data_IF_922498150109
#
_entry.id   IF_922498150109
#
_cell.length_a   1.000
_cell.length_b   1.000
_cell.length_c   1.000
_cell.angle_alpha   90.00
_cell.angle_beta   90.00
_cell.angle_gamma   90.00
#
_symmetry.space_group_name_H-M   'P 1'
#
loop_
_entity.id
_entity.type
_entity.pdbx_description
1 polymer ?
#
# COMPACT_ATOMS: atom_id res chain seq x y z
N UNK A 1 -2.25 3.66 -25.48
CA UNK A 1 -1.10 3.19 -24.63
C UNK A 1 -0.52 2.61 -26.14
N UNK A 2 0.72 3.07 -26.78
CA UNK A 2 1.41 2.38 -27.70
C UNK A 2 2.68 1.45 -27.29
N UNK A 3 3.26 1.42 -26.01
CA UNK A 3 3.89 0.25 -25.68
C UNK A 3 3.94 0.87 -24.12
N UNK A 4 3.88 -0.68 -23.63
CA UNK A 4 4.42 -0.90 -22.34
C UNK A 4 5.84 -1.88 -21.43
N UNK A 5 6.59 -0.99 -21.50
CA UNK A 5 7.93 -1.62 -20.85
C UNK A 5 8.04 -1.39 -18.93
N UNK A 6 8.92 -2.99 -19.22
CA UNK A 6 9.20 -2.97 -17.44
C UNK A 6 10.85 -2.70 -17.47
N UNK A 7 11.48 -1.82 -17.07
CA UNK A 7 12.57 -1.72 -16.52
C UNK A 7 13.26 -1.92 -15.12
N UNK A 8 14.61 -2.36 -15.11
CA UNK A 8 15.24 -2.46 -14.43
C UNK A 8 15.52 -0.52 -13.45
N UNK A 9 15.39 -0.94 -12.25
CA UNK A 9 15.42 0.38 -11.60
C UNK A 9 16.92 0.65 -11.00
N UNK A 10 17.46 -0.32 -11.19
CA UNK A 10 19.28 -0.34 -10.64
C UNK A 10 20.01 0.17 -12.25
N UNK A 11 19.56 -0.24 -13.50
CA UNK A 11 20.26 -0.94 -14.33
C UNK A 11 19.77 0.54 -14.92
N UNK A 12 18.67 0.85 -15.69
CA UNK A 12 17.62 1.19 -16.65
C UNK A 12 17.72 -0.11 -17.47
N UNK A 13 17.66 -1.36 -17.80
CA UNK A 13 17.62 -1.99 -18.34
C UNK A 13 16.32 -2.94 -18.50
N UNK A 14 16.01 -2.79 -20.14
CA UNK A 14 14.48 -2.94 -20.28
C UNK A 14 14.16 -4.50 -20.10
N UNK A 15 13.74 -4.89 -19.40
CA UNK A 15 13.36 -6.21 -18.74
C UNK A 15 11.99 -6.62 -19.91
N UNK A 16 10.78 -6.00 -19.88
CA UNK A 16 10.38 -6.27 -20.78
C UNK A 16 9.34 -5.44 -22.04
N UNK A 17 9.43 -5.42 -22.95
CA UNK A 17 8.83 -4.69 -23.98
C UNK A 17 8.09 -4.95 -24.70
N UNK A 18 6.21 -4.53 -24.71
CA UNK A 18 5.04 -4.92 -25.15
C UNK A 18 4.50 -3.98 -26.41
N UNK A 19 4.22 -4.00 -27.30
CA UNK A 19 3.84 -3.26 -28.13
C UNK A 19 2.68 -3.01 -28.35
N UNK A 20 1.64 -2.76 -28.13
CA UNK A 20 -0.04 -2.87 -28.28
C UNK A 20 -0.27 -2.73 -29.81
N UNK A 21 -1.31 -4.15 -30.57
CA UNK A 21 -1.07 -3.81 -31.77
C UNK A 21 -2.47 -2.99 -31.88
N UNK A 22 -1.78 -2.16 -32.84
CA UNK A 22 -3.18 -1.44 -33.56
C UNK A 22 -2.47 0.31 -34.07
N UNK A 23 -1.27 0.42 -33.42
CA UNK A 23 0.05 1.29 -34.01
C UNK A 23 0.21 1.24 -34.99
N UNK A 24 -0.48 1.66 -36.44
CA UNK A 24 -0.09 1.51 -38.05
C UNK A 24 0.77 2.43 -38.12
N UNK A 25 1.80 2.47 -37.62
CA UNK A 25 3.32 3.29 -37.63
C UNK A 25 4.35 2.44 -38.05
N UNK A 26 4.91 2.53 -38.93
CA UNK A 26 6.12 1.47 -39.37
C UNK A 26 7.42 1.93 -38.69
N UNK A 27 7.70 2.98 -38.06
CA UNK A 27 8.64 3.83 -36.96
C UNK A 27 8.17 3.36 -35.35
N UNK A 28 7.46 2.73 -35.04
CA UNK A 28 7.31 2.02 -33.85
C UNK A 28 7.52 1.45 -33.20
N UNK A 29 8.98 0.34 -33.31
CA UNK A 29 9.99 -0.37 -32.67
C UNK A 29 11.25 0.37 -32.36
N UNK A 30 11.26 1.85 -33.18
CA UNK A 30 12.84 3.02 -32.56
C UNK A 30 11.87 3.46 -31.97
N UNK A 31 11.08 3.64 -31.84
CA UNK A 31 10.00 4.33 -30.40
C UNK A 31 9.86 3.45 -28.99
N UNK A 32 9.96 2.34 -28.76
CA UNK A 32 10.17 1.98 -27.48
C UNK A 32 11.56 1.69 -26.41
N UNK A 33 12.83 2.02 -28.01
CA UNK A 33 13.88 1.62 -27.18
C UNK A 33 14.35 3.11 -26.75
N UNK A 34 13.90 4.10 -27.67
CA UNK A 34 14.23 5.47 -27.11
C UNK A 34 13.49 6.14 -26.14
N UNK A 35 11.99 5.43 -25.74
CA UNK A 35 11.04 6.19 -25.01
C UNK A 35 11.59 5.57 -23.81
N UNK A 36 12.20 4.22 -23.67
CA UNK A 36 13.02 3.72 -22.43
C UNK A 36 14.09 4.45 -22.12
N UNK A 37 15.05 4.86 -22.97
CA UNK A 37 16.43 5.70 -22.83
C UNK A 37 15.70 7.14 -22.38
N UNK A 38 14.88 7.47 -22.82
CA UNK A 38 14.96 8.82 -22.11
C UNK A 38 13.90 9.27 -21.24
N UNK A 39 12.91 7.98 -20.77
CA UNK A 39 12.87 7.93 -19.49
C UNK A 39 13.86 7.49 -18.29
N UNK A 40 14.89 6.82 -18.81
CA UNK A 40 15.96 5.89 -17.60
C UNK A 40 16.44 7.55 -17.48
N UNK A 41 16.98 8.24 -18.08
CA UNK A 41 17.69 9.79 -18.66
C UNK A 41 17.50 10.47 -17.86
N UNK A 42 15.78 10.67 -17.48
CA UNK A 42 15.13 11.70 -16.73
C UNK A 42 15.45 11.43 -15.40
N UNK A 43 14.81 9.81 -15.10
CA UNK A 43 14.95 9.62 -13.66
C UNK A 43 17.15 9.46 -13.36
N UNK A 44 17.57 9.30 -13.81
CA UNK A 44 19.29 9.66 -13.53
C UNK A 44 18.96 11.21 -13.24
N UNK A 45 18.74 12.17 -13.92
CA UNK A 45 18.90 13.48 -13.78
C UNK A 45 17.83 14.14 -12.47
N UNK A 46 16.84 13.58 -11.98
CA UNK A 46 16.62 13.68 -10.79
C UNK A 46 17.11 13.18 -9.82
N UNK A 47 17.62 11.85 -9.79
CA UNK A 47 18.80 11.66 -9.01
C UNK A 47 19.68 11.85 -8.51
N UNK A 48 20.72 12.71 -9.89
CA UNK A 48 21.98 13.37 -9.71
C UNK A 48 21.58 14.78 -9.01
N UNK A 49 20.26 15.44 -9.48
CA UNK A 49 20.14 16.43 -8.71
C UNK A 49 19.52 16.53 -7.19
N UNK A 50 19.03 15.11 -6.39
CA UNK A 50 18.65 15.34 -5.34
C UNK A 50 20.18 14.82 -4.18
N UNK A 51 21.34 13.99 -5.10
CA UNK A 51 22.43 14.22 -4.49
C UNK A 51 22.89 15.79 -4.29
N UNK A 52 23.13 16.64 -5.43
CA UNK A 52 23.99 18.43 -5.50
C UNK A 52 22.78 18.91 -4.16
N UNK A 53 21.48 18.56 -4.22
CA UNK A 53 20.48 19.88 -3.38
C UNK A 53 20.52 19.17 -2.12
N UNK A 54 21.29 17.95 -1.49
CA UNK A 54 21.59 17.91 0.11
C UNK A 54 21.84 18.95 1.00
N UNK A 55 22.38 20.34 0.31
CA UNK A 55 23.10 21.47 1.26
C UNK A 55 21.87 22.06 1.59
N UNK A 56 20.67 22.52 0.72
CA UNK A 56 19.97 23.33 0.99
C UNK A 56 18.13 22.99 1.48
N UNK A 57 17.95 21.60 0.80
CA UNK A 57 16.77 21.30 1.18
C UNK A 57 16.40 19.98 1.14
N UNK A 58 15.85 19.27 2.65
CA UNK A 58 15.63 17.41 1.78
C UNK A 58 14.09 17.00 1.09
N UNK A 59 13.88 18.07 0.28
CA UNK A 59 12.85 17.24 -0.59
C UNK A 59 13.66 16.42 -1.51
N UNK A 60 13.54 14.34 -1.39
CA UNK A 60 13.88 14.28 -2.72
C UNK A 60 13.23 14.20 -3.96
N UNK A 61 13.42 15.00 -4.84
CA UNK A 61 12.59 15.85 -6.13
C UNK A 61 12.75 14.62 -7.06
N UNK A 62 11.40 14.36 -6.65
CA UNK A 62 10.93 12.74 -7.08
C UNK A 62 10.18 13.00 -8.79
N UNK A 63 10.71 12.33 -9.54
CA UNK A 63 10.16 12.43 -10.92
C UNK A 63 8.81 12.15 -11.42
N UNK A 64 8.40 13.19 -11.51
CA UNK A 64 6.75 13.24 -12.00
C UNK A 64 6.76 12.20 -12.43
N UNK A 65 5.71 11.37 -12.10
CA UNK A 65 5.12 9.99 -12.95
C UNK A 65 4.10 10.30 -14.22
N UNK A 66 4.30 11.57 -14.58
CA UNK A 66 4.23 12.03 -15.90
C UNK A 66 5.45 12.69 -16.73
N UNK A 67 5.73 12.53 -18.25
CA UNK A 67 6.56 13.73 -18.67
C UNK A 67 6.17 13.72 -19.97
N UNK A 68 6.18 14.36 -20.43
CA UNK A 68 5.58 15.42 -21.68
C UNK A 68 7.39 15.60 -22.24
N UNK A 69 7.64 14.63 -23.57
CA UNK A 69 8.69 14.56 -24.12
C UNK A 69 8.33 15.35 -25.78
N UNK A 70 8.89 15.91 -26.77
CA UNK A 70 8.37 16.63 -27.63
C UNK A 70 7.63 15.39 -28.80
N UNK A 71 7.72 14.07 -28.67
CA UNK A 71 7.28 13.31 -29.74
C UNK A 71 6.23 12.53 -29.09
N UNK A 72 6.16 11.99 -27.48
CA UNK A 72 5.48 11.29 -26.75
C UNK A 72 5.23 11.76 -25.73
N UNK A 73 4.07 11.36 -24.94
CA UNK A 73 4.17 11.34 -23.04
C UNK A 73 4.57 9.77 -22.79
N UNK A 74 5.63 9.96 -21.91
CA UNK A 74 5.62 8.57 -20.85
C UNK A 74 5.22 9.01 -19.39
N UNK A 75 4.91 7.97 -18.97
CA UNK A 75 4.06 7.40 -17.77
C UNK A 75 5.00 6.22 -17.05
N UNK A 76 4.97 6.42 -15.83
CA UNK A 76 5.86 5.26 -14.63
C UNK A 76 5.26 5.65 -13.37
N UNK A 77 5.10 4.69 -13.17
CA UNK A 77 5.22 3.64 -11.35
C UNK A 77 6.70 3.25 -11.16
N UNK A 78 6.73 3.38 -9.42
CA UNK A 78 8.07 2.61 -9.39
C UNK A 78 8.01 1.76 -8.13
N UNK A 79 8.29 0.76 -8.04
CA UNK A 79 8.15 -0.86 -7.29
C UNK A 79 9.26 -1.29 -6.99
N UNK A 80 9.98 -0.72 -6.39
CA UNK A 80 11.75 -0.58 -6.40
C UNK A 80 11.62 -2.42 -5.87
N UNK A 81 12.98 -3.27 -6.57
CA UNK A 81 13.73 -2.49 -7.46
C UNK A 81 12.99 -2.20 -8.98
N UNK A 82 11.82 -2.19 -9.48
CA UNK A 82 11.58 -2.40 -10.47
C UNK A 82 10.10 -1.18 -11.08
N UNK A 83 10.65 -0.77 -12.27
CA UNK A 83 10.12 0.55 -13.08
C UNK A 83 8.93 -0.17 -13.77
N UNK A 84 7.59 0.69 -13.86
CA UNK A 84 6.63 -0.03 -14.95
C UNK A 84 6.18 1.06 -15.68
N UNK A 85 6.31 1.45 -16.92
CA UNK A 85 6.41 2.28 -18.15
C UNK A 85 5.64 2.40 -18.48
N UNK A 86 4.53 3.36 -19.45
CA UNK A 86 3.80 3.19 -20.58
C UNK A 86 4.63 4.32 -21.66
N UNK A 87 4.72 4.19 -23.30
CA UNK A 87 4.68 5.47 -23.81
C UNK A 87 3.43 5.41 -24.88
N UNK A 88 2.82 6.73 -24.96
CA UNK A 88 2.07 7.06 -25.53
C UNK A 88 2.37 8.43 -26.80
N UNK A 89 1.66 8.52 -28.05
CA UNK A 89 2.30 9.51 -28.66
C UNK A 89 1.09 10.57 -28.55
N UNK A 90 -0.31 10.40 -28.66
CA UNK A 90 -1.65 11.00 -28.41
C UNK A 90 -1.90 11.39 -26.67
N UNK A 91 -2.30 12.27 -26.33
CA UNK A 91 -2.70 12.87 -25.28
C UNK A 91 -3.85 12.01 -25.17
N UNK A 92 -3.86 11.64 -23.88
CA UNK A 92 -4.43 10.41 -22.93
C UNK A 92 -4.72 11.06 -21.45
N UNK A 93 -6.15 10.72 -21.15
CA UNK A 93 -6.13 10.98 -19.41
C UNK A 93 -4.78 9.94 -18.70
N UNK A 94 -3.98 11.43 -18.25
CA UNK A 94 -3.00 10.77 -17.32
C UNK A 94 -3.66 9.44 -16.38
N UNK A 95 -4.67 9.60 -15.21
CA UNK A 95 -5.08 8.23 -14.43
C UNK A 95 -5.57 7.23 -15.08
N UNK A 96 -5.99 7.32 -16.44
CA UNK A 96 -6.20 6.18 -17.37
C UNK A 96 -5.09 5.31 -17.00
N UNK A 97 -3.90 5.65 -17.55
CA UNK A 97 -2.13 5.22 -17.82
C UNK A 97 -2.09 4.55 -16.78
N UNK A 98 -1.90 5.46 -15.72
CA UNK A 98 -1.24 5.40 -14.14
C UNK A 98 -2.04 4.15 -13.25
N UNK A 99 -3.54 3.94 -13.79
CA UNK A 99 -4.63 3.26 -12.96
C UNK A 99 -3.91 1.78 -13.76
N UNK A 100 -4.02 2.07 -14.88
CA UNK A 100 -3.78 0.89 -15.51
C UNK A 100 -2.58 -0.34 -15.21
N UNK A 101 -1.33 1.03 -15.13
CA UNK A 101 0.18 0.53 -14.60
C UNK A 101 0.02 0.00 -13.06
N UNK A 102 -0.65 0.64 -12.24
CA UNK A 102 -0.73 -0.01 -10.80
C UNK A 102 -1.66 -1.05 -10.68
N UNK A 103 -2.46 -1.17 -11.63
CA UNK A 103 -3.42 -2.55 -11.36
C UNK A 103 -2.68 -3.79 -12.11
N UNK A 104 -2.18 -3.69 -13.01
CA UNK A 104 -0.86 -4.42 -13.73
C UNK A 104 0.21 -5.12 -12.67
N UNK A 105 0.80 -3.92 -11.66
CA UNK A 105 1.77 -4.49 -10.89
C UNK A 105 1.17 -5.29 -10.24
N UNK A 106 0.06 -5.20 -9.62
CA UNK A 106 -0.50 -5.86 -8.88
C UNK A 106 -1.06 -7.34 -9.19
N UNK A 107 -1.40 -7.18 -10.45
CA UNK A 107 -1.66 -8.44 -11.27
C UNK A 107 -0.50 -8.94 -11.15
N UNK A 108 0.99 -8.92 -11.40
CA UNK A 108 2.01 -9.35 -11.66
C UNK A 108 2.34 -10.05 -10.26
N UNK A 109 2.40 -8.88 -8.93
CA UNK A 109 2.57 -9.53 -7.52
C UNK A 109 1.23 -10.55 -7.19
N UNK A 110 0.15 -10.99 -7.94
CA UNK A 110 -0.58 -12.12 -7.73
C UNK A 110 -0.04 -13.29 -8.44
N UNK A 111 0.51 -13.03 -9.30
CA UNK A 111 1.27 -14.05 -9.83
C UNK A 111 2.41 -14.76 -10.23
N UNK A 112 3.40 -13.53 -9.72
CA UNK A 112 4.54 -13.99 -9.19
C UNK A 112 5.08 -13.62 -8.15
N UNK A 113 4.13 -13.15 -6.69
CA UNK A 113 4.60 -12.82 -5.48
C UNK A 113 4.53 -11.78 -5.08
N UNK A 114 4.78 -11.45 -3.74
CA UNK A 114 5.12 -10.47 -3.13
C UNK A 114 6.55 -9.33 -3.26
N UNK A 115 7.59 -9.96 -3.55
CA UNK A 115 8.63 -9.49 -4.28
C UNK A 115 9.12 -9.50 -5.27
N UNK A 116 8.42 -8.78 -6.72
CA UNK A 116 9.30 -8.31 -7.96
C UNK A 116 10.36 -8.17 -7.86
N UNK A 117 11.21 -9.34 -7.81
CA UNK A 117 13.00 -8.82 -8.32
C UNK A 117 13.11 -9.34 -9.85
N UNK A 118 13.85 -8.60 -10.34
CA UNK A 118 14.25 -8.60 -12.14
C UNK A 118 14.74 -9.68 -12.48
N UNK A 119 14.63 -11.13 -11.72
CA UNK A 119 14.96 -12.30 -12.40
C UNK A 119 13.55 -12.91 -12.54
N UNK A 120 12.55 -13.04 -11.47
CA UNK A 120 11.53 -13.44 -11.27
C UNK A 120 10.89 -12.60 -12.81
N UNK A 121 10.62 -11.04 -13.13
CA UNK A 121 10.30 -10.73 -14.15
C UNK A 121 10.96 -11.39 -15.71
N UNK A 122 11.92 -11.83 -15.44
CA UNK A 122 12.75 -12.20 -16.71
C UNK A 122 12.33 -13.63 -16.56
N UNK A 123 12.24 -14.55 -15.87
CA UNK A 123 12.27 -15.78 -15.56
C UNK A 123 10.62 -15.91 -15.87
N UNK A 124 9.56 -15.36 -16.00
CA UNK A 124 8.52 -15.01 -16.28
C UNK A 124 7.94 -14.16 -17.63
N UNK A 125 8.73 -13.81 -18.13
CA UNK A 125 8.72 -12.87 -19.53
C UNK A 125 7.12 -13.30 -20.43
N UNK A 126 7.57 -14.65 -20.81
CA UNK A 126 6.55 -15.25 -21.38
C UNK A 126 5.23 -15.03 -20.92
N UNK A 127 5.03 -15.23 -19.60
CA UNK A 127 3.27 -15.17 -19.39
C UNK A 127 3.02 -13.83 -19.29
N UNK A 128 4.04 -12.80 -18.89
CA UNK A 128 3.88 -11.37 -18.47
C UNK A 128 3.43 -10.77 -20.21
N UNK A 129 3.83 -11.43 -21.28
CA UNK A 129 3.43 -10.96 -22.49
C UNK A 129 2.18 -11.34 -22.70
N UNK A 130 1.56 -12.61 -22.39
CA UNK A 130 0.46 -12.92 -22.31
C UNK A 130 -0.33 -12.16 -21.64
N UNK A 131 0.07 -11.45 -20.41
CA UNK A 131 -1.29 -11.18 -19.76
C UNK A 131 -1.16 -9.76 -20.25
N UNK A 132 -0.03 -9.05 -20.59
CA UNK A 132 -0.40 -7.85 -21.49
C UNK A 132 -0.90 -8.00 -22.97
N UNK A 133 -1.33 -8.97 -23.83
CA UNK A 133 -1.89 -9.23 -24.83
C UNK A 133 -3.52 -9.26 -24.31
N UNK A 134 -3.65 -9.57 -23.46
CA UNK A 134 -4.90 -10.22 -22.91
C UNK A 134 -6.03 -8.91 -22.05
N UNK A 135 -5.03 -8.28 -21.31
CA UNK A 135 -5.05 -6.90 -20.53
C UNK A 135 -5.68 -6.11 -21.45
N UNK A 136 -4.75 -5.24 -22.46
CA UNK A 136 -4.92 -4.78 -23.39
C UNK A 136 -5.31 -5.05 -24.80
N UNK A 137 -6.55 -4.54 -25.53
CA UNK A 137 -7.05 -4.42 -26.65
C UNK A 137 -6.52 -2.91 -27.42
N UNK A 138 -5.68 -3.26 -28.08
CA UNK A 138 -4.91 -1.84 -29.30
C UNK A 138 -4.86 -0.48 -28.11
N UNK A 139 -4.38 -1.42 -26.91
CA UNK A 139 -3.53 -0.59 -26.21
C UNK A 139 -4.72 0.29 -25.34
N UNK A 140 -5.68 -0.28 -25.38
CA UNK A 140 -7.19 -0.11 -24.06
C UNK A 140 -7.34 -1.09 -23.27
N UNK A 141 -7.30 -1.16 -21.70
CA UNK A 141 -7.45 -1.89 -20.55
C UNK A 141 -8.40 -2.46 -21.23
N UNK A 142 -9.03 -3.52 -21.14
CA UNK A 142 -10.21 -4.61 -21.79
C UNK A 142 -10.32 -5.60 -20.09
N UNK A 143 -9.68 -6.24 -20.26
CA UNK A 143 -9.65 -7.39 -18.91
C UNK A 143 -8.74 -7.57 -18.16
N UNK A 144 -9.22 -6.55 -17.16
CA UNK A 144 -8.08 -6.63 -16.17
C UNK A 144 -8.46 -7.43 -14.90
N UNK A 145 -9.64 -8.10 -14.81
CA UNK A 145 -9.53 -9.22 -13.57
C UNK A 145 -8.92 -10.28 -13.36
N UNK A 146 -8.18 -10.06 -12.02
CA UNK A 146 -7.37 -11.57 -12.04
C UNK A 146 -7.69 -13.18 -11.54
N UNK A 147 -9.00 -12.93 -11.43
CA UNK A 147 -9.67 -14.25 -11.11
C UNK A 147 -9.58 -14.28 -12.47
N UNK A 148 -10.26 -14.02 -13.83
CA UNK A 148 -10.35 -13.96 -14.63
C UNK A 148 -9.10 -14.43 -15.48
N UNK A 149 -8.72 -13.60 -15.52
CA UNK A 149 -6.42 -13.46 -16.16
C UNK A 149 -6.54 -15.17 -15.47
N UNK A 150 -6.39 -15.29 -14.50
CA UNK A 150 -6.22 -16.69 -13.72
C UNK A 150 -6.40 -17.98 -14.85
N UNK A 151 -7.78 -17.84 -15.22
CA UNK A 151 -8.68 -19.20 -16.26
C UNK A 151 -7.97 -19.19 -17.41
N UNK A 152 -7.69 -18.05 -17.94
CA UNK A 152 -7.18 -17.78 -19.49
C UNK A 152 -5.59 -18.01 -19.70
N UNK A 153 -4.54 -17.50 -18.35
CA UNK A 153 -3.22 -17.61 -18.22
C UNK A 153 -2.99 -18.29 -16.79
N UNK A 154 -2.77 -19.25 -17.03
CA UNK A 154 -2.52 -20.31 -15.63
C UNK A 154 -0.90 -19.75 -14.62
N UNK A 155 -1.42 -19.18 -13.19
CA UNK A 155 0.14 -19.07 -13.12
C UNK A 155 1.00 -19.83 -12.80
N UNK A 156 2.34 -19.46 -13.08
CA UNK A 156 3.06 -20.44 -13.27
C UNK A 156 3.46 -21.32 -12.05
N UNK A 157 3.08 -20.63 -10.52
CA UNK A 157 3.18 -21.20 -9.63
C UNK A 157 1.86 -22.40 -9.21
N UNK A 158 0.95 -22.26 -10.05
CA UNK A 158 0.04 -23.62 -10.21
C UNK A 158 0.74 -24.50 -10.95
N UNK A 159 1.32 -24.30 -12.02
CA UNK A 159 1.53 -25.56 -12.99
C UNK A 159 2.20 -25.98 -12.14
N UNK A 160 3.63 -25.59 -11.31
CA UNK A 160 4.63 -26.64 -10.65
C UNK A 160 3.75 -27.80 -9.63
N UNK A 161 2.56 -26.91 -8.92
CA UNK A 161 1.91 -28.04 -8.30
C UNK A 161 1.23 -29.16 -8.92
N UNK A 162 0.51 -28.42 -10.65
CA UNK A 162 -0.03 -29.61 -11.22
C UNK A 162 0.41 -30.34 -11.98
N UNK A 163 1.59 -29.98 -12.30
CA UNK A 163 2.73 -30.66 -13.35
C UNK A 163 3.18 -32.20 -12.38
N UNK A 164 3.31 -32.02 -10.44
CA UNK A 164 3.44 -32.96 -10.01
C UNK A 164 1.98 -33.59 -9.91
N UNK A 165 1.09 -33.49 -10.33
CA UNK A 165 0.08 -34.77 -10.22
C UNK A 165 -0.50 -34.90 -11.51
N UNK A 166 -0.14 -34.73 -13.11
CA UNK A 166 0.15 -34.67 -13.72
C UNK A 166 0.58 -34.39 -14.97
N UNK A 167 1.11 -35.41 -15.68
CA UNK A 167 1.78 -35.00 -16.94
C UNK A 167 0.54 -34.68 -18.23
N UNK A 168 1.00 -33.73 -18.50
CA UNK A 168 0.11 -33.99 -20.39
C UNK A 168 0.11 -32.41 -20.23
N UNK A 169 0.17 -32.22 -21.68
CA UNK A 169 -0.39 -31.04 -22.73
C UNK A 169 -0.18 -29.72 -22.12
N UNK A 170 0.15 -28.50 -23.16
CA UNK A 170 0.23 -27.29 -23.37
C UNK A 170 -1.42 -26.55 -22.81
N UNK A 171 -1.24 -25.79 -22.14
CA UNK A 171 -0.89 -24.64 -21.52
C UNK A 171 -1.72 -22.80 -22.15
N UNK A 172 -2.53 -23.67 -22.85
CA UNK A 172 -3.97 -22.55 -22.94
C UNK A 172 -5.24 -23.32 -23.01
N UNK A 173 -6.64 -22.78 -22.45
CA UNK A 173 -7.66 -23.23 -22.50
C UNK A 173 -8.54 -22.83 -23.53
N UNK A 174 -9.12 -23.80 -24.83
CA UNK A 174 -9.55 -23.43 -25.76
C UNK A 174 -10.96 -23.11 -25.59
N UNK A 175 -11.08 -23.13 -24.51
CA UNK A 175 -12.70 -22.07 -23.56
C UNK A 175 -12.80 -21.44 -23.17
N UNK A 176 -13.71 -19.76 -23.49
CA UNK A 176 -13.65 -18.75 -22.99
C UNK A 176 -14.11 -19.03 -21.98
N UNK A 177 -13.49 -18.69 -20.52
CA UNK A 177 -14.39 -18.65 -19.24
C UNK A 177 -15.87 -18.45 -19.31
N UNK A 178 -16.32 -18.78 -17.95
CA UNK A 178 -17.57 -18.59 -17.58
C UNK A 178 -17.59 -17.46 -17.28
N UNK A 179 -16.98 -16.74 -16.93
CA UNK A 179 -16.66 -15.46 -16.13
C UNK A 179 -16.33 -14.23 -17.29
N UNK A 180 -16.06 -14.52 -18.24
CA UNK A 180 -15.54 -13.65 -19.52
C UNK A 180 -16.56 -13.21 -20.07
N UNK A 181 -18.07 -14.29 -20.10
CA UNK A 181 -19.29 -13.83 -20.42
C UNK A 181 -20.27 -13.08 -19.61
N UNK A 182 -19.80 -13.24 -18.52
CA UNK A 182 -20.58 -12.87 -17.13
C UNK A 182 -20.90 -11.50 -17.26
N UNK A 183 -21.91 -10.67 -16.31
CA UNK A 183 -22.34 -9.43 -15.80
C UNK A 183 -21.50 -9.51 -14.74
N UNK A 184 -20.58 -10.25 -14.21
CA UNK A 184 -19.52 -10.26 -12.89
C UNK A 184 -18.56 -10.84 -13.22
N UNK A 185 -17.00 -10.24 -13.47
CA UNK A 185 -16.34 -10.75 -14.11
C UNK A 185 -15.17 -10.91 -13.17
N UNK A 186 -15.47 -10.46 -12.20
CA UNK A 186 -14.44 -10.84 -10.87
C UNK A 186 -15.00 -12.01 -10.18
N UNK A 187 -15.98 -12.72 -10.27
CA UNK A 187 -16.30 -14.18 -9.94
C UNK A 187 -16.52 -15.33 -10.58
N UNK A 188 -15.91 -16.31 -10.50
CA UNK A 188 -16.25 -17.60 -11.05
C UNK A 188 -17.48 -18.52 -10.62
N UNK A 189 -18.00 -18.71 -11.21
CA UNK A 189 -19.77 -19.32 -10.95
C UNK A 189 -19.15 -20.87 -10.44
N UNK A 190 -18.20 -21.26 -10.89
CA UNK A 190 -17.53 -23.08 -10.69
C UNK A 190 -16.96 -22.86 -9.03
N UNK A 191 -16.81 -21.53 -8.57
CA UNK A 191 -15.85 -22.19 -6.99
C UNK A 191 -16.35 -22.69 -5.95
N UNK A 192 -16.06 -23.70 -5.75
CA UNK A 192 -16.02 -25.01 -4.70
C UNK A 192 -14.86 -25.23 -3.52
N UNK A 193 -15.33 -24.85 -2.46
CA UNK A 193 -14.67 -25.01 -1.01
C UNK A 193 -15.81 -25.78 -0.06
N UNK A 194 -14.64 -26.61 0.37
CA UNK A 194 -14.67 -27.97 1.44
C UNK A 194 -15.33 -26.83 2.39
N UNK A 195 -14.61 -25.77 3.09
CA UNK A 195 -14.90 -24.93 4.11
C UNK A 195 -15.17 -23.88 3.61
N UNK A 196 -16.66 -23.49 3.58
CA UNK A 196 -16.54 -21.80 3.30
C UNK A 196 -16.86 -20.71 4.54
N UNK A 197 -15.93 -20.15 3.94
CA UNK A 197 -15.29 -18.80 5.04
C UNK A 197 -15.36 -17.28 4.25
N UNK A 198 -15.96 -16.60 5.43
CA UNK A 198 -15.55 -15.53 4.73
C UNK A 198 -14.83 -14.28 6.42
N UNK A 199 -13.63 -13.62 5.50
CA UNK A 199 -13.29 -12.87 6.74
C UNK A 199 -12.89 -11.49 6.00
N UNK A 200 -13.26 -10.50 7.00
CA UNK A 200 -13.45 -9.09 7.07
C UNK A 200 -12.34 -8.70 7.58
N UNK A 201 -11.11 -7.85 7.49
CA UNK A 201 -10.38 -7.04 8.23
C UNK A 201 -10.62 -5.47 8.22
N UNK A 202 -10.95 -4.95 9.01
CA UNK A 202 -11.20 -3.55 9.42
C UNK A 202 -10.04 -3.01 9.80
N UNK A 203 -9.05 -2.34 8.47
CA UNK A 203 -7.57 -1.76 9.17
C UNK A 203 -7.83 -0.17 8.93
N UNK A 204 -7.47 0.31 10.10
CA UNK A 204 -7.64 1.42 10.08
C UNK A 204 -5.51 2.28 10.56
N UNK A 205 -5.51 3.35 9.75
CA UNK A 205 -4.18 4.26 9.80
C UNK A 205 -4.93 5.65 10.42
N UNK A 206 -3.60 5.77 11.43
CA UNK A 206 -3.69 7.16 12.08
C UNK A 206 -2.25 8.08 11.56
N UNK A 207 -3.10 9.06 11.04
CA UNK A 207 -1.98 10.29 10.77
C UNK A 207 -2.33 11.33 11.89
N UNK A 208 -0.92 11.67 12.27
CA UNK A 208 -1.15 13.06 13.74
C UNK A 208 -0.08 13.10 13.63
N UNK A 209 -0.32 15.28 13.52
CA UNK A 209 0.95 15.57 14.41
C UNK A 209 0.82 16.22 15.18
N UNK A 210 1.47 15.91 16.45
CA UNK A 210 1.80 16.96 18.08
C UNK A 210 2.23 17.82 18.08
N UNK A 211 2.18 19.18 17.76
CA UNK A 211 3.12 20.14 18.35
C UNK A 211 3.96 19.94 19.54
N UNK A 212 4.58 20.95 19.69
CA UNK A 212 5.91 21.36 20.98
C UNK A 212 5.19 21.56 22.33
N UNK A 213 4.06 22.00 21.92
CA UNK A 213 3.21 22.49 23.27
C UNK A 213 2.15 21.09 23.79
N UNK A 214 2.61 19.54 23.04
CA UNK A 214 1.62 18.52 23.27
C UNK A 214 0.13 18.98 22.95
N UNK A 215 -0.08 19.57 21.84
CA UNK A 215 -1.39 19.70 21.44
C UNK A 215 -1.63 19.17 20.01
N UNK A 216 -2.62 18.47 19.93
CA UNK A 216 -2.70 18.04 18.19
C UNK A 216 -3.05 18.83 17.52
N UNK A 217 -2.24 18.92 16.20
CA UNK A 217 -2.29 20.10 15.25
C UNK A 217 -2.96 19.60 14.13
N UNK A 218 -2.74 18.23 13.74
CA UNK A 218 -3.49 17.14 12.62
C UNK A 218 -3.43 16.03 12.54
N UNK A 219 -4.91 15.71 11.89
CA UNK A 219 -5.53 14.16 12.05
C UNK A 219 -6.07 13.90 11.06
N UNK A 220 -5.88 12.65 10.79
CA UNK A 220 -6.50 11.90 9.71
C UNK A 220 -6.47 10.16 9.93
N UNK A 221 -7.89 9.99 9.55
CA UNK A 221 -8.32 8.47 9.85
C UNK A 221 -8.56 7.83 8.38
N UNK A 222 -7.57 6.73 8.06
CA UNK A 222 -7.76 6.42 6.91
C UNK A 222 -8.69 4.70 7.23
N UNK A 223 -9.08 4.54 6.73
CA UNK A 223 -9.54 3.17 6.61
C UNK A 223 -9.77 1.98 5.30
N UNK A 224 -9.57 0.92 5.33
CA UNK A 224 -9.19 0.37 4.33
C UNK A 224 -10.04 -1.29 4.69
N UNK A 225 -11.03 -1.86 4.11
CA UNK A 225 -11.65 -2.97 4.58
C UNK A 225 -11.21 -4.28 3.55
N UNK A 226 -10.34 -4.68 3.88
CA UNK A 226 -10.07 -6.16 3.60
C UNK A 226 -10.57 -7.42 3.46
N UNK A 227 -11.44 -7.48 2.67
CA UNK A 227 -12.01 -9.47 2.36
C UNK A 227 -11.08 -10.23 2.38
N UNK A 228 -11.44 -11.46 2.54
CA UNK A 228 -11.18 -12.70 2.18
C UNK A 228 -12.08 -13.89 2.39
N UNK A 229 -12.83 -13.69 0.60
CA UNK A 229 -13.84 -14.80 0.69
C UNK A 229 -13.41 -15.89 0.12
N UNK A 230 -14.00 -17.47 0.52
CA UNK A 230 -13.64 -18.64 0.40
C UNK A 230 -14.87 -18.98 0.49
N UNK A 231 -15.96 -18.88 -0.86
CA UNK A 231 -17.16 -18.97 -0.78
C UNK A 231 -17.59 -19.67 -2.14
N UNK A 232 -18.31 -20.84 -2.28
CA UNK A 232 -18.83 -21.67 -3.10
C UNK A 232 -19.72 -21.12 -4.28
N UNK A 233 -20.08 -21.41 -5.09
CA UNK A 233 -20.78 -20.59 -6.11
C UNK A 233 -21.14 -19.18 -6.34
N UNK A 234 -22.27 -18.59 -6.11
CA UNK A 234 -22.17 -17.28 -6.78
C UNK A 234 -22.88 -16.36 -4.89
N UNK A 235 -22.26 -16.30 -4.19
CA UNK A 235 -23.07 -15.52 -2.62
C UNK A 235 -23.15 -14.44 -3.13
N UNK A 236 -24.47 -13.87 -2.67
CA UNK A 236 -24.66 -12.52 -2.52
C UNK A 236 -24.37 -11.85 -0.78
N UNK A 237 -23.61 -10.74 -0.58
CA UNK A 237 -23.51 -10.46 0.23
C UNK A 237 -23.64 -9.23 0.89
N UNK A 238 -24.11 -8.68 1.57
CA UNK A 238 -24.36 -7.39 2.64
C UNK A 238 -23.60 -7.43 3.65
N UNK A 239 -22.91 -5.68 4.18
CA UNK A 239 -22.48 -5.45 5.18
C UNK A 239 -23.52 -3.99 5.54
N UNK A 240 -23.60 -4.31 6.94
CA UNK A 240 -24.27 -3.14 7.33
C UNK A 240 -23.02 -2.56 8.87
N UNK A 241 -22.68 -1.39 9.06
CA UNK A 241 -22.20 -0.58 10.13
C UNK A 241 -23.02 0.18 11.30
N UNK A 242 -22.70 -0.05 12.67
CA UNK A 242 -23.24 1.03 13.64
C UNK A 242 -23.72 2.40 13.16
N UNK A 243 -22.41 2.67 12.79
CA UNK A 243 -22.40 4.38 12.51
C UNK A 243 -22.38 4.71 11.20
N UNK A 244 -23.12 5.04 10.01
CA UNK A 244 -22.75 4.84 8.41
C UNK A 244 -22.42 5.87 8.72
N UNK A 245 -22.90 7.11 9.05
CA UNK A 245 -22.23 8.58 8.87
C UNK A 245 -21.15 8.71 8.88
N UNK A 246 -20.17 8.27 9.49
CA UNK A 246 -18.74 7.85 9.46
C UNK A 246 -18.40 7.75 8.26
N UNK A 247 -19.11 6.66 7.53
CA UNK A 247 -18.34 6.77 5.62
C UNK A 247 -18.93 7.22 4.71
N UNK A 248 -18.60 8.89 4.83
CA UNK A 248 -18.88 10.01 4.01
C UNK A 248 -17.85 9.85 2.77
N UNK A 249 -16.70 9.58 3.20
CA UNK A 249 -15.93 9.62 1.92
C UNK A 249 -15.39 8.23 1.71
N UNK A 250 -15.50 7.52 0.87
CA UNK A 250 -15.68 6.13 0.25
C UNK A 250 -15.70 5.95 -0.94
N UNK A 251 -14.54 4.80 -0.82
CA UNK A 251 -14.37 4.39 -2.69
C UNK A 251 -14.28 2.41 -2.37
N UNK A 252 -14.96 2.21 -3.52
CA UNK A 252 -15.69 0.84 -3.77
C UNK A 252 -14.82 -0.07 -4.49
N UNK A 253 -14.51 -1.39 -4.16
CA UNK A 253 -14.62 -2.14 -5.27
C UNK A 253 -15.48 -1.92 -6.65
N UNK A 254 -15.62 -2.83 -7.46
CA UNK A 254 -16.07 -2.49 -8.60
C UNK A 254 -17.46 -3.31 -8.14
N UNK A 255 -17.70 -4.76 -7.38
CA UNK A 255 -18.34 -5.72 -6.92
C UNK A 255 -19.44 -5.11 -6.27
N UNK A 256 -19.23 -4.07 -5.41
CA UNK A 256 -20.12 -3.41 -4.76
C UNK A 256 -21.08 -2.35 -5.42
N UNK A 257 -22.55 -2.77 -5.09
CA UNK A 257 -24.17 -2.38 -5.55
C UNK A 257 -23.50 -0.37 -5.18
N UNK A 258 -22.84 0.10 -5.55
CA UNK A 258 -23.05 1.78 -5.51
C UNK A 258 -24.41 2.38 -5.20
N UNK A 259 -25.16 2.30 -6.02
CA UNK A 259 -26.46 3.26 -5.95
C UNK A 259 -27.59 2.26 -4.56
N UNK A 260 -27.22 0.67 -4.55
CA UNK A 260 -27.97 0.47 -3.17
C UNK A 260 -27.22 1.06 -1.76
N UNK A 261 -25.86 1.48 -1.96
CA UNK A 261 -25.03 1.62 -0.89
C UNK A 261 -25.71 3.27 -0.72
N UNK A 262 -26.03 4.42 -1.72
CA UNK A 262 -25.96 5.46 -2.27
C UNK A 262 -27.36 5.57 -0.85
N UNK A 263 -28.93 4.92 -1.51
CA UNK A 263 -29.83 4.62 -0.69
C UNK A 263 -30.09 4.41 0.60
N UNK A 264 -29.85 3.46 1.20
CA UNK A 264 -29.59 2.55 1.91
C UNK A 264 -28.17 2.04 3.00
N UNK A 265 -27.11 2.76 2.70
CA UNK A 265 -26.18 2.95 3.24
C UNK A 265 -25.58 1.26 3.70
N UNK A 266 -25.98 0.43 3.08
CA UNK A 266 -25.81 -1.12 2.92
C UNK A 266 -24.74 -1.29 1.81
N UNK A 267 -23.55 -2.05 2.67
CA UNK A 267 -22.51 -2.92 1.22
C UNK A 267 -22.78 -3.62 0.53
N UNK A 268 -23.93 -4.00 -0.66
CA UNK A 268 -23.99 -5.02 -1.11
C UNK A 268 -23.40 -5.50 -2.03
N UNK A 269 -22.61 -6.57 -2.29
CA UNK A 269 -21.89 -7.01 -3.49
C UNK A 269 -21.48 -8.39 -3.85
N UNK A 270 -21.24 -9.37 -4.71
CA UNK A 270 -20.92 -10.35 -4.77
C UNK A 270 -19.57 -10.51 -4.79
N UNK A 271 -18.70 -11.10 -4.07
CA UNK A 271 -17.46 -10.58 -3.70
C UNK A 271 -16.63 -11.91 -4.40
N UNK A 272 -15.48 -11.10 -5.10
CA UNK A 272 -14.02 -11.71 -5.71
C UNK A 272 -13.48 -12.89 -4.71
N UNK A 273 -13.14 -13.79 -5.56
CA UNK A 273 -12.68 -14.93 -4.87
C UNK A 273 -11.30 -14.72 -4.01
N UNK A 274 -11.05 -15.47 -3.37
CA UNK A 274 -9.81 -15.12 -2.41
C UNK A 274 -9.35 -13.73 -1.70
N UNK A 275 -8.25 -13.05 -1.42
CA UNK A 275 -8.15 -11.72 -0.93
C UNK A 275 -8.23 -10.63 -1.83
N UNK A 276 -9.33 -9.52 -1.68
CA UNK A 276 -9.31 -8.50 -2.26
C UNK A 276 -9.86 -7.20 -1.22
N UNK A 277 -9.49 -6.07 -1.85
CA UNK A 277 -9.82 -4.49 -1.08
C UNK A 277 -11.20 -4.24 -1.53
N UNK A 278 -12.16 -4.27 -0.52
CA UNK A 278 -14.04 -4.35 -0.70
C UNK A 278 -14.04 -3.16 -0.79
N UNK A 279 -13.52 -2.09 -0.18
CA UNK A 279 -13.64 -0.42 0.22
C UNK A 279 -12.22 0.23 0.82
N UNK A 280 -12.26 1.25 0.41
CA UNK A 280 -11.39 2.51 1.60
C UNK A 280 -12.62 3.46 2.08
N UNK A 281 -11.67 4.20 2.95
CA UNK A 281 -12.63 5.12 3.67
C UNK A 281 -11.68 5.96 4.27
N UNK A 282 -12.39 7.31 4.32
CA UNK A 282 -11.50 8.18 5.00
C UNK A 282 -12.97 9.24 6.08
N UNK A 283 -12.70 8.94 7.46
CA UNK A 283 -13.04 9.87 8.68
C UNK A 283 -12.50 11.02 8.32
N UNK A 284 -14.18 12.32 8.53
CA UNK A 284 -14.38 13.36 8.16
C UNK A 284 -13.23 14.19 8.95
N UNK A 285 -12.56 14.83 8.81
CA UNK A 285 -11.92 15.74 9.68
C UNK A 285 -12.25 16.62 11.41
N UNK A 286 -13.94 16.59 10.69
CA UNK A 286 -14.83 17.12 12.00
C UNK A 286 -15.14 15.90 13.04
N UNK A 287 -15.53 14.61 12.27
CA UNK A 287 -15.38 13.70 13.48
C UNK A 287 -14.24 12.86 14.12
N UNK A 288 -13.26 12.87 13.41
CA UNK A 288 -11.67 12.69 13.70
C UNK A 288 -11.34 13.85 15.32
N UNK A 289 -11.77 14.95 14.89
CA UNK A 289 -11.41 16.19 16.13
C UNK A 289 -12.03 15.72 17.36
N UNK A 290 -13.43 15.45 17.15
CA UNK A 290 -14.68 15.54 18.34
C UNK A 290 -14.07 13.87 19.08
N UNK A 291 -13.62 13.39 18.76
CA UNK A 291 -12.56 11.77 19.44
C UNK A 291 -11.24 11.77 19.49
N UNK A 292 -10.70 13.19 19.22
CA UNK A 292 -9.24 13.41 19.42
C UNK A 292 -8.71 12.96 20.87
N UNK A 293 -9.63 13.47 21.58
CA UNK A 293 -8.75 12.67 23.19
C UNK A 293 -9.03 11.34 23.90
N UNK A 294 -9.66 10.73 23.18
CA UNK A 294 -9.95 9.23 23.02
C UNK A 294 -9.29 8.46 22.28
N UNK A 295 -9.20 9.35 20.89
CA UNK A 295 -8.03 8.30 19.90
C UNK A 295 -6.88 7.26 20.35
N UNK A 296 -5.88 7.84 21.12
CA UNK A 296 -4.41 8.24 21.26
C UNK A 296 -4.71 7.58 23.01
N UNK A 297 -4.27 6.23 22.93
CA UNK A 297 -4.25 5.64 24.31
C UNK A 297 -2.74 5.68 25.10
N UNK A 298 -2.18 5.98 24.16
CA UNK A 298 -0.52 6.91 25.10
C UNK A 298 -0.32 8.07 24.87
N UNK A 299 0.55 8.43 25.65
CA UNK A 299 1.26 9.47 25.40
C UNK A 299 2.89 9.51 24.79
N UNK A 300 3.50 9.95 24.13
CA UNK A 300 5.15 9.88 24.59
C UNK A 300 5.30 11.68 24.56
N UNK A 301 6.78 11.84 25.90
CA UNK A 301 6.81 13.08 25.80
C UNK A 301 8.19 13.34 25.74
N UNK A 302 8.75 13.44 24.39
CA UNK A 302 10.21 13.93 24.32
C UNK A 302 10.57 15.11 25.10
N UNK A 303 12.13 15.48 25.60
CA UNK A 303 12.42 16.65 26.33
C UNK A 303 14.06 16.32 25.81
N UNK A 304 14.08 17.53 24.89
CA UNK A 304 15.60 17.99 24.47
C UNK A 304 15.93 18.87 24.89
N UNK A 305 17.40 18.83 24.92
CA UNK A 305 18.34 20.36 24.92
C UNK A 305 19.45 19.80 24.44
N UNK A 306 19.84 21.05 23.31
CA UNK A 306 20.84 21.12 22.93
C UNK A 306 22.15 22.07 23.26
N UNK A 307 23.16 21.56 23.49
CA UNK A 307 24.19 22.69 23.39
C UNK A 307 25.55 22.66 22.07
N UNK A 308 26.45 23.70 21.97
CA UNK A 308 27.16 23.46 21.29
C UNK A 308 28.18 22.15 20.53
N UNK A 309 28.37 21.66 22.13
CA UNK A 309 29.32 20.55 21.92
C UNK A 309 28.55 18.89 21.99
N UNK A 310 27.17 19.28 23.22
CA UNK A 310 26.32 17.65 23.43
C UNK A 310 25.11 18.30 23.54
N UNK A 311 24.09 17.12 23.40
CA UNK A 311 22.77 16.64 23.34
C UNK A 311 22.56 16.08 24.31
N UNK A 312 20.94 15.94 25.22
CA UNK A 312 20.64 15.16 26.02
C UNK A 312 19.35 14.98 25.16
N UNK A 313 18.87 13.89 25.17
CA UNK A 313 17.59 13.60 24.44
C UNK A 313 16.92 12.45 25.97
N UNK A 314 15.77 13.35 26.35
CA UNK A 314 14.74 12.00 27.41
C UNK A 314 13.44 12.07 27.06
N UNK A 315 13.48 10.76 26.62
CA UNK A 315 12.04 10.29 26.22
C UNK A 315 11.12 9.55 27.20
N UNK A 316 9.90 9.92 27.72
CA UNK A 316 9.07 9.08 28.45
C UNK A 316 7.55 8.69 27.33
N UNK A 317 7.50 7.24 27.41
CA UNK A 317 5.96 6.92 26.68
C UNK A 317 5.32 5.88 27.83
N UNK A 318 3.79 6.16 27.63
CA UNK A 318 3.29 5.86 28.54
C UNK A 318 1.62 5.59 28.14
N UNK A 319 0.73 4.91 28.83
CA UNK A 319 -0.55 4.96 28.96
C UNK A 319 -1.40 6.28 29.40
N UNK A 320 -2.20 6.58 28.63
CA UNK A 320 -2.76 7.81 29.30
C UNK A 320 -3.46 7.61 30.19
N UNK A 321 -4.32 6.41 30.51
CA UNK A 321 -4.35 6.15 31.32
C UNK A 321 -4.85 4.75 31.66
N UNK A 322 -4.80 4.41 33.03
CA UNK A 322 -4.94 2.48 33.54
C UNK A 322 -6.06 1.80 32.57
N UNK A 323 -7.04 2.19 32.19
CA UNK A 323 -8.10 1.41 31.39
C UNK A 323 -7.59 1.68 30.07
N UNK A 324 -6.73 2.51 29.21
CA UNK A 324 -6.27 2.29 27.98
C UNK A 324 -5.80 0.73 27.69
N UNK A 325 -6.57 0.73 27.01
CA UNK A 325 -5.64 -0.78 25.99
C UNK A 325 -4.73 -0.42 25.60
N UNK A 326 -3.73 -1.40 25.83
CA UNK A 326 -1.80 -0.68 25.79
C UNK A 326 -1.38 -1.33 24.00
N UNK A 327 -1.15 -0.17 22.99
CA UNK A 327 -0.65 -0.83 22.24
C UNK A 327 0.67 -1.60 21.96
N UNK A 328 0.40 -2.05 21.02
CA UNK A 328 1.63 -3.58 20.71
C UNK A 328 2.88 -2.80 19.59
N UNK A 329 3.62 -3.67 19.24
CA UNK A 329 4.67 -3.23 18.45
C UNK A 329 4.98 -1.47 18.53
N UNK A 330 4.87 -0.99 19.72
CA UNK A 330 5.82 0.23 19.91
C UNK A 330 6.95 0.67 19.50
N UNK A 331 6.84 1.81 18.47
CA UNK A 331 8.42 1.98 18.47
C UNK A 331 8.71 3.68 18.48
N UNK A 332 9.50 4.11 18.95
CA UNK A 332 9.96 5.84 18.40
C UNK A 332 11.34 5.67 17.35
N UNK A 333 11.16 6.60 16.46
CA UNK A 333 12.45 6.96 15.65
C UNK A 333 12.75 8.40 15.72
N UNK A 334 14.00 8.12 16.63
CA UNK A 334 15.06 9.74 17.52
C UNK A 334 15.52 10.28 16.07
N UNK A 335 15.63 11.34 15.78
CA UNK A 335 16.30 11.80 14.64
C UNK A 335 17.46 12.12 15.45
N UNK A 336 18.73 12.13 14.58
CA UNK A 336 20.18 12.61 15.56
C UNK A 336 20.45 13.57 14.27
N UNK A 337 20.81 14.81 15.48
CA UNK A 337 21.36 15.93 14.22
C UNK A 337 22.48 14.96 13.14
N UNK A 338 22.96 15.94 12.05
CA UNK A 338 24.28 15.59 11.30
C UNK A 338 25.12 15.70 11.16
N UNK A 339 25.86 16.54 12.30
CA UNK A 339 26.80 16.66 13.55
C UNK A 339 27.03 15.55 14.84
N UNK A 340 26.06 15.32 14.92
CA UNK A 340 26.18 13.82 15.69
C UNK A 340 27.70 13.17 15.60
N UNK A 341 28.64 13.17 16.07
CA UNK A 341 29.89 12.04 16.34
C UNK A 341 29.76 10.73 17.08
N UNK A 342 28.90 11.05 18.14
CA UNK A 342 28.92 9.24 19.43
C UNK A 342 27.31 9.70 19.71
N UNK A 343 26.90 8.77 20.34
CA UNK A 343 25.88 8.77 20.80
C UNK A 343 25.48 8.06 21.98
N UNK A 344 25.49 7.89 23.30
CA UNK A 344 24.97 6.70 24.45
C UNK A 344 23.74 7.08 24.64
N UNK A 345 22.98 5.90 24.39
CA UNK A 345 21.47 6.15 24.81
C UNK A 345 21.31 4.42 25.67
N UNK A 346 20.69 4.96 26.52
CA UNK A 346 20.25 3.77 27.56
C UNK A 346 18.77 3.61 27.92
N UNK A 347 18.19 2.62 27.73
CA UNK A 347 16.73 2.51 27.71
C UNK A 347 16.23 1.67 29.14
N UNK A 348 14.74 2.15 29.37
CA UNK A 348 14.29 1.06 30.56
C UNK A 348 13.85 0.06 30.25
N UNK A 349 13.55 0.00 28.74
CA UNK A 349 12.47 -1.13 28.44
C UNK A 349 12.79 -1.33 26.53
N UNK A 350 12.65 -2.51 26.31
CA UNK A 350 13.00 -2.50 25.23
C UNK A 350 14.59 -2.24 24.18
N UNK A 351 14.36 -2.37 23.13
CA UNK A 351 16.16 -2.28 22.43
C UNK A 351 16.51 -1.16 21.64
N UNK A 352 17.25 -0.73 21.47
CA UNK A 352 17.65 0.53 20.51
C UNK A 352 19.01 0.31 19.78
N UNK A 353 18.15 0.46 18.25
CA UNK A 353 19.26 0.30 17.23
C UNK A 353 19.63 1.82 16.85
N UNK A 354 20.83 2.08 16.45
CA UNK A 354 21.35 3.10 16.00
C UNK A 354 22.04 3.21 14.90
N UNK A 355 21.32 3.82 13.56
CA UNK A 355 21.83 3.95 12.62
C UNK A 355 22.66 5.67 12.30
N UNK A 356 23.61 5.70 12.69
CA UNK A 356 24.61 7.37 12.32
C UNK A 356 24.45 7.85 10.81
N UNK A 357 24.71 6.25 9.85
CA UNK A 357 24.65 6.62 8.20
C UNK A 357 23.06 7.75 7.96
N UNK A 358 21.86 7.06 8.84
CA UNK A 358 20.93 7.47 8.26
C UNK A 358 20.63 8.84 9.13
N UNK A 359 20.87 9.20 10.21
CA UNK A 359 21.01 9.92 10.99
C UNK A 359 20.20 9.37 12.00
N UNK A 360 19.86 8.58 12.50
CA UNK A 360 18.22 8.27 13.43
C UNK A 360 18.69 7.05 14.33
N UNK A 361 18.31 6.98 15.17
CA UNK A 361 18.12 6.26 16.37
C UNK A 361 16.79 5.27 16.43
N UNK A 362 16.54 4.20 16.51
CA UNK A 362 14.73 3.38 16.52
C UNK A 362 15.05 2.69 18.02
N UNK A 363 13.92 3.12 19.02
CA UNK A 363 14.01 2.35 19.88
C UNK A 363 12.57 2.04 19.95
N UNK A 364 12.25 0.24 20.25
CA UNK A 364 11.86 -1.00 19.92
C UNK A 364 11.10 -1.02 21.52
N UNK A 365 9.79 -0.41 21.80
CA UNK A 365 9.68 -0.95 23.13
C UNK A 365 8.30 -2.15 22.80
N UNK A 366 7.85 -2.13 22.16
CA UNK A 366 6.82 -3.53 22.09
C UNK A 366 5.64 -3.67 22.69
N UNK A 367 5.33 -3.82 23.47
CA UNK A 367 4.27 -3.51 24.48
C UNK A 367 4.04 -2.46 25.29
N UNK A 368 3.51 -1.42 25.62
CA UNK A 368 3.45 -0.67 26.54
C UNK A 368 3.21 -1.09 27.94
N UNK A 369 3.67 -1.73 29.03
CA UNK A 369 3.54 -1.64 30.59
C UNK A 369 2.14 -0.80 31.34
N UNK A 370 1.91 -1.33 32.08
CA UNK A 370 0.50 -0.41 33.11
C UNK A 370 1.06 0.08 34.25
N UNK A 371 2.06 -0.76 34.93
CA UNK A 371 2.53 -0.07 35.90
C UNK A 371 3.44 0.76 35.97
N UNK A 372 4.77 1.11 34.87
CA UNK A 372 5.51 1.87 34.63
C UNK A 372 5.57 2.33 33.31
N UNK A 373 6.06 3.73 32.98
CA UNK A 373 6.31 4.41 31.71
C UNK A 373 7.47 3.72 31.43
N UNK A 374 7.47 4.09 29.94
CA UNK A 374 8.96 3.59 29.22
C UNK A 374 9.91 4.66 29.49
N UNK A 375 10.89 4.90 29.36
CA UNK A 375 11.88 5.73 29.03
C UNK A 375 12.77 5.61 28.65
N UNK A 376 13.67 6.47 27.76
CA UNK A 376 15.12 6.42 27.25
C UNK A 376 15.94 7.78 27.53
N UNK A 377 16.89 7.41 27.87
CA UNK A 377 18.10 8.77 27.84
C UNK A 377 18.97 8.52 27.03
N UNK A 378 19.44 9.80 26.15
CA UNK A 378 20.28 9.47 25.54
C UNK A 378 21.70 10.97 25.08
N UNK A 379 22.94 10.62 25.57
CA UNK A 379 23.37 11.73 25.58
C UNK A 379 24.47 11.77 24.04
N UNK A 380 24.31 12.85 23.23
CA UNK A 380 25.05 12.92 22.24
C UNK A 380 26.22 13.89 22.26
N UNK A 381 27.25 13.43 21.90
CA UNK A 381 28.30 14.09 21.09
C UNK A 381 28.00 14.88 19.52
N UNK A 382 28.09 15.98 19.66
CA UNK A 382 28.13 16.65 18.37
C UNK A 382 28.78 17.75 18.31
N UNK A 383 29.03 18.59 17.24
CA UNK A 383 30.00 19.55 16.90
C UNK A 383 28.32 20.55 16.32
N UNK A 384 28.54 21.89 16.93
CA UNK A 384 27.61 22.93 16.24
C UNK A 384 26.01 22.20 16.15
N UNK A 385 25.74 21.91 17.15
CA UNK A 385 24.02 21.03 16.86
C UNK A 385 23.43 22.31 16.65
N UNK A 386 22.95 22.43 15.14
CA UNK A 386 21.42 23.30 15.51
C UNK A 386 20.60 23.51 16.12
N UNK A 387 20.02 24.56 16.80
CA UNK A 387 18.76 24.65 17.34
C UNK A 387 17.39 24.49 16.97
N UNK A 388 17.80 22.92 15.67
CA UNK A 388 16.38 22.84 14.98
C UNK A 388 15.38 21.73 15.83
N UNK A 389 14.23 21.96 16.22
CA UNK A 389 13.20 21.30 16.74
C UNK A 389 12.89 20.05 16.32
N UNK A 390 13.56 18.80 16.69
CA UNK A 390 13.52 17.12 15.47
C UNK A 390 11.84 17.27 15.72
N UNK A 391 11.58 16.22 15.15
CA UNK A 391 10.36 15.42 14.82
C UNK A 391 10.41 14.02 14.90
N UNK A 392 10.01 13.45 16.38
CA UNK A 392 9.99 12.01 16.48
C UNK A 392 8.82 11.20 15.26
N UNK A 393 9.02 10.32 14.98
CA UNK A 393 8.20 9.30 14.30
C UNK A 393 7.96 7.88 15.26
N UNK A 394 6.52 7.83 14.90
CA UNK A 394 5.31 6.85 16.54
C UNK A 394 5.29 5.94 15.44
N UNK A 395 6.03 4.41 15.90
CA UNK A 395 4.90 3.50 15.55
C UNK A 395 4.46 2.46 16.42
N UNK A 396 3.12 2.19 16.18
CA UNK A 396 1.93 1.62 16.90
C UNK A 396 1.23 0.65 16.38
N UNK A 397 0.73 -0.37 16.62
CA UNK A 397 -0.12 -1.31 16.57
C UNK A 397 -1.77 -1.46 17.72
N UNK A 398 -2.42 -1.67 17.23
CA UNK A 398 -3.40 -1.96 18.08
C UNK A 398 -4.55 -2.79 17.26
N UNK A 399 -4.89 -3.80 18.34
CA UNK A 399 -6.06 -4.88 17.79
C UNK A 399 -7.06 -4.83 18.53
N UNK A 400 -8.42 -5.49 18.05
CA UNK A 400 -9.78 -5.60 18.29
C UNK A 400 -10.54 -4.29 18.04
N UNK A 401 -9.85 -3.21 17.99
CA UNK A 401 -10.86 -1.79 17.45
C UNK A 401 -10.93 -1.12 16.39
N UNK A 402 -11.58 -0.25 15.72
CA UNK A 402 -11.33 0.86 14.96
C UNK A 402 -11.14 2.03 15.80
N UNK A 403 -10.18 2.90 15.54
CA UNK A 403 -9.89 4.42 16.20
C UNK A 403 -11.55 5.58 16.09
N UNK A 404 -11.86 5.31 14.98
CA UNK A 404 -12.94 6.04 14.02
C UNK A 404 -14.17 5.48 15.72
N UNK A 405 -14.08 4.30 15.72
CA UNK A 405 -15.63 3.54 16.35
C UNK A 405 -16.00 2.79 15.44
N UNK A 406 -15.71 2.96 14.16
CA UNK A 406 -16.71 2.12 13.54
C UNK A 406 -16.84 0.76 13.78
N UNK A 407 -18.02 0.09 13.58
CA UNK A 407 -18.15 -1.76 14.04
C UNK A 407 -19.02 -1.39 12.49
N UNK A 408 -18.78 -3.31 12.38
CA UNK A 408 -19.81 -3.96 11.31
C UNK A 408 -21.15 -3.95 12.42
N UNK A 409 -22.10 -3.81 11.98
CA UNK A 409 -23.58 -4.08 12.68
C UNK A 409 -23.88 -5.71 12.31
N UNK A 410 -24.20 -6.10 11.23
CA UNK A 410 -24.29 -7.60 10.55
C UNK A 410 -23.66 -7.72 9.54
N UNK A 411 -23.04 -8.94 9.11
CA UNK A 411 -22.79 -9.35 7.47
C UNK A 411 -23.79 -10.67 7.07
N UNK A 412 -24.56 -10.70 6.09
CA UNK A 412 -25.07 -11.57 5.81
C UNK A 412 -24.58 -12.30 4.45
N UNK A 413 -24.98 -13.57 4.22
CA UNK A 413 -24.66 -14.30 2.85
C UNK A 413 -25.67 -15.04 2.29
N UNK A 414 -26.42 -14.67 1.15
CA UNK A 414 -27.86 -14.97 0.61
C UNK A 414 -26.96 -16.29 -0.25
N UNK A 415 -27.85 -16.04 -1.10
CA UNK A 415 -27.67 -16.81 -2.70
C UNK A 415 -26.84 -18.35 -2.17
N UNK A 416 -26.64 -18.78 -1.58
CA UNK A 416 -26.20 -20.13 -0.76
C UNK A 416 -27.04 -21.08 -0.49
N UNK A 417 -26.89 -22.68 -0.42
CA UNK A 417 -26.89 -23.25 0.46
C UNK A 417 -26.69 -23.81 1.68
N UNK A 418 -25.54 -23.48 1.87
CA UNK A 418 -24.35 -23.76 2.96
C UNK A 418 -24.57 -22.49 4.27
N UNK A 419 -24.22 -22.72 5.25
CA UNK A 419 -24.18 -21.56 6.43
C UNK A 419 -22.52 -21.31 6.30
N UNK A 420 -21.99 -20.71 5.92
CA UNK A 420 -20.75 -19.71 5.73
C UNK A 420 -20.56 -19.62 7.20
N UNK A 421 -18.93 -19.26 7.27
CA UNK A 421 -18.32 -19.16 8.77
C UNK A 421 -17.77 -17.18 8.33
N UNK A 422 -17.94 -16.22 9.24
CA UNK A 422 -18.23 -15.09 9.36
C UNK A 422 -17.15 -14.62 10.38
N UNK A 423 -16.28 -13.68 10.07
CA UNK A 423 -15.19 -13.36 10.75
C UNK A 423 -14.74 -11.84 10.67
N UNK A 424 -14.81 -11.04 11.45
CA UNK A 424 -14.42 -10.17 11.73
C UNK A 424 -13.64 -9.22 12.61
N UNK A 425 -12.33 -8.47 11.68
CA UNK A 425 -11.51 -7.99 12.56
C UNK A 425 -10.89 -6.66 12.61
N UNK A 426 -10.63 -6.01 13.71
CA UNK A 426 -10.31 -5.00 13.58
C UNK A 426 -8.71 -4.58 13.63
N UNK A 427 -8.07 -4.27 13.15
CA UNK A 427 -6.62 -3.13 12.96
C UNK A 427 -6.15 -2.25 13.02
N UNK A 428 -5.94 -1.41 13.76
CA UNK A 428 -5.29 -0.08 13.71
C UNK A 428 -4.18 0.00 13.64
N UNK A 429 -2.91 0.61 12.60
CA UNK A 429 -1.68 0.97 12.94
C UNK A 429 -1.87 2.31 12.83
N UNK A 430 -0.57 2.63 13.35
CA UNK A 430 0.09 4.20 13.10
C UNK A 430 0.64 4.56 11.48
N UNK A 431 -0.42 5.60 10.76
CA UNK A 431 0.23 6.23 9.49
C UNK A 431 1.56 7.04 9.86
N UNK A 432 1.05 8.42 9.40
CA UNK A 432 2.08 9.24 9.92
C UNK A 432 1.63 10.07 11.25
N UNK A 433 2.41 9.37 12.05
CA UNK A 433 2.62 9.75 13.46
C UNK A 433 3.53 10.66 13.86
N UNK A 434 3.74 11.89 14.26
CA UNK A 434 4.82 12.67 14.41
C UNK A 434 4.58 13.85 15.50
N UNK A 435 5.52 13.66 16.56
CA UNK A 435 5.89 14.54 17.18
C UNK A 435 6.62 15.42 17.50
N UNK A 436 6.51 16.84 17.59
CA UNK A 436 7.74 17.69 16.98
C UNK A 436 7.75 18.15 18.79
N UNK A 437 9.52 18.49 19.01
CA UNK A 437 9.75 19.08 20.10
C UNK A 437 9.82 20.48 20.61
#
# INVERSE_FOLDING_TARGET
MESVFILSGETGEALVEHQCAGSRHTSAVAMNHQCVEDLWQEILKSEKVSLHDTKNHPGQQQVPNVIAMPQCYLFHIRSDPIIFGCATQREVPPLKVLEFLSHFLDVCVEYFGAELTEDEIKDNACTIYQLLDEMLDGGVPYLTETNTLKEIIAPPRLLTRMANALRIGSQVSDSLPDSASSNIPWRRSSARYANNEIYVDMIEELDVTIDSNGMLSNIGIYGQVMANSKLSGMPDLQITFKNPQLLDDCRFHPSVRYLKYASERIVSFVPPDGRFKLMSYKISKQAAMSIQKTIIPFYVKPQITYSKESGRISIMVGLKTEQSKPPEQVSVKIPLPSTTTNCNISSTVGTVSVDMKKGSAIWSIGKIRRDRPACLNANIACTNAASESPTFEVSFQLQGSALSGLEVDSMEVTNVKYKPYKGVRYITRSGFFQIRS
#
